data_IF_362322840684
#
_entry.id   IF_362322840684
#
_cell.length_a   1.000
_cell.length_b   1.000
_cell.length_c   1.000
_cell.angle_alpha   90.00
_cell.angle_beta   90.00
_cell.angle_gamma   90.00
#
_symmetry.space_group_name_H-M   'P 1'
#
loop_
_entity.id
_entity.type
_entity.pdbx_description
1 polymer ?
#
# COMPACT_ATOMS: atom_id res chain seq x y z
N UNK A 1 54.56 -45.30 10.38
CA UNK A 1 54.70 -43.96 10.54
C UNK A 1 53.55 -43.32 10.96
N UNK A 2 54.19 -42.44 11.68
CA UNK A 2 53.34 -41.50 12.65
C UNK A 2 52.61 -40.17 11.82
N UNK A 3 51.32 -39.82 11.68
CA UNK A 3 51.73 -38.31 11.46
C UNK A 3 50.14 -37.97 12.21
N UNK A 4 50.91 -37.19 13.61
CA UNK A 4 50.01 -36.65 14.46
C UNK A 4 49.67 -35.30 13.94
N UNK A 5 48.85 -34.67 13.69
CA UNK A 5 48.84 -33.36 13.02
C UNK A 5 47.96 -32.76 14.55
N UNK A 6 48.26 -31.89 15.68
CA UNK A 6 48.09 -31.09 16.82
C UNK A 6 48.01 -30.08 15.61
N UNK A 7 46.65 -29.27 16.04
CA UNK A 7 46.89 -27.36 15.94
C UNK A 7 45.62 -26.98 16.09
N UNK A 8 44.99 -25.79 16.62
CA UNK A 8 45.82 -25.31 18.24
C UNK A 8 44.71 -25.09 19.08
N UNK A 9 44.81 -25.34 20.74
CA UNK A 9 44.20 -24.47 21.54
C UNK A 9 43.97 -22.63 20.66
N UNK A 10 42.61 -22.43 20.85
CA UNK A 10 42.51 -20.81 20.96
C UNK A 10 41.95 -20.53 22.58
N UNK A 11 43.09 -19.96 22.92
CA UNK A 11 42.91 -19.13 24.00
C UNK A 11 42.03 -18.59 23.90
N UNK A 12 40.69 -18.61 24.71
CA UNK A 12 39.66 -17.33 24.76
C UNK A 12 40.35 -16.42 25.79
N UNK A 13 41.20 -15.15 25.78
CA UNK A 13 41.21 -13.80 26.41
C UNK A 13 39.92 -13.23 25.83
N UNK A 14 39.57 -12.80 26.86
CA UNK A 14 38.00 -12.08 27.03
C UNK A 14 37.98 -10.72 26.42
N UNK A 15 37.49 -10.56 25.47
CA UNK A 15 36.22 -9.49 25.60
C UNK A 15 34.96 -10.06 25.35
N UNK A 16 34.17 -9.15 25.76
CA UNK A 16 33.00 -9.85 26.62
C UNK A 16 31.92 -8.86 25.14
N UNK A 17 32.13 -9.53 23.88
CA UNK A 17 31.19 -9.89 22.53
C UNK A 17 30.70 -10.57 22.07
N UNK A 18 29.22 -10.79 21.98
CA UNK A 18 28.60 -12.02 21.56
C UNK A 18 28.85 -12.34 19.83
N UNK A 19 29.48 -13.21 19.84
CA UNK A 19 29.80 -13.62 18.16
C UNK A 19 28.48 -13.10 17.47
N UNK A 20 28.54 -12.34 16.64
CA UNK A 20 27.35 -11.64 15.85
C UNK A 20 26.55 -12.97 14.98
N UNK A 21 27.34 -13.73 14.61
CA UNK A 21 26.77 -14.48 13.71
C UNK A 21 25.66 -15.45 14.66
N UNK A 22 26.25 -16.00 15.64
CA UNK A 22 24.79 -16.66 16.88
C UNK A 22 23.73 -15.38 16.63
N UNK A 23 24.23 -14.55 17.20
CA UNK A 23 22.61 -13.47 17.63
C UNK A 23 22.06 -12.96 16.25
N UNK A 24 22.52 -12.84 15.17
CA UNK A 24 21.91 -12.92 14.06
C UNK A 24 20.81 -14.35 13.62
N UNK A 25 21.32 -15.65 14.42
CA UNK A 25 20.41 -16.79 13.95
C UNK A 25 19.58 -16.54 15.13
N UNK A 26 19.81 -15.77 16.44
CA UNK A 26 18.87 -15.79 17.47
C UNK A 26 17.92 -14.79 17.33
N UNK A 27 17.95 -13.83 16.22
CA UNK A 27 17.37 -12.68 15.73
C UNK A 27 16.24 -13.73 14.52
N UNK A 28 16.80 -14.35 13.77
CA UNK A 28 16.11 -15.12 12.56
C UNK A 28 15.23 -15.82 13.71
N UNK A 29 15.44 -16.80 14.18
CA UNK A 29 14.71 -18.02 14.61
C UNK A 29 13.52 -17.85 15.49
N UNK A 30 13.61 -16.73 15.97
CA UNK A 30 11.97 -16.89 16.40
C UNK A 30 11.23 -15.54 15.46
N UNK A 31 11.27 -15.15 14.23
CA UNK A 31 10.30 -14.11 13.64
C UNK A 31 10.29 -14.54 12.42
N UNK A 32 9.21 -15.03 11.68
CA UNK A 32 8.86 -15.53 10.53
C UNK A 32 9.17 -14.33 9.29
N UNK A 33 9.07 -13.12 9.40
CA UNK A 33 9.42 -11.98 8.04
C UNK A 33 10.65 -11.63 9.29
N UNK A 34 11.97 -10.83 8.51
CA UNK A 34 12.88 -10.13 9.81
C UNK A 34 13.41 -9.27 8.75
N UNK A 35 13.76 -8.43 8.76
CA UNK A 35 14.14 -7.05 8.11
C UNK A 35 15.80 -6.57 8.84
N UNK A 36 16.88 -6.57 8.20
CA UNK A 36 17.95 -5.87 8.61
C UNK A 36 17.72 -4.73 8.09
N UNK A 37 17.81 -3.28 8.63
CA UNK A 37 17.72 -2.32 8.16
C UNK A 37 18.55 -1.14 8.88
N UNK A 38 18.58 0.39 8.19
CA UNK A 38 18.91 1.57 8.35
C UNK A 38 17.41 2.17 8.93
N UNK A 39 18.21 2.20 10.47
CA UNK A 39 17.21 2.89 11.14
C UNK A 39 15.69 2.23 11.19
N UNK A 40 14.70 2.49 11.75
CA UNK A 40 13.46 1.47 12.24
C UNK A 40 12.21 1.43 10.79
N UNK A 41 11.35 1.02 11.28
CA UNK A 41 10.32 0.88 10.49
C UNK A 41 9.52 2.45 10.45
N UNK A 42 8.82 2.78 11.95
CA UNK A 42 8.77 4.21 11.92
C UNK A 42 9.29 5.44 11.69
N UNK A 43 10.48 5.20 11.24
CA UNK A 43 11.95 6.32 11.41
C UNK A 43 12.86 5.55 10.30
N UNK A 44 12.67 5.35 9.34
CA UNK A 44 13.80 4.61 8.54
C UNK A 44 15.02 5.82 7.98
N UNK A 45 15.77 5.47 8.12
CA UNK A 45 17.24 6.53 8.18
C UNK A 45 17.82 6.00 6.39
N UNK A 46 17.10 5.47 5.41
CA UNK A 46 18.13 5.57 4.32
C UNK A 46 16.26 5.19 3.49
N UNK A 47 16.52 5.25 2.36
CA UNK A 47 14.92 5.50 1.08
C UNK A 47 15.07 4.17 0.97
N UNK A 48 16.06 3.09 0.38
CA UNK A 48 16.31 1.86 0.33
C UNK A 48 15.24 0.86 1.75
N UNK A 49 15.75 1.46 2.91
CA UNK A 49 15.78 0.87 4.02
C UNK A 49 13.86 1.13 4.17
N UNK A 50 13.50 2.59 3.82
CA UNK A 50 12.39 3.08 3.46
C UNK A 50 11.02 1.96 2.58
N UNK A 51 11.92 1.59 1.79
CA UNK A 51 11.39 1.31 0.57
C UNK A 51 10.79 -0.14 0.40
N UNK A 52 11.38 -0.87 1.75
CA UNK A 52 11.21 -2.43 2.16
C UNK A 52 10.11 -2.39 3.07
N UNK A 53 9.99 -1.14 4.04
CA UNK A 53 8.99 -1.18 5.08
C UNK A 53 8.07 -0.98 4.46
N UNK A 54 7.76 -0.06 3.37
CA UNK A 54 6.53 0.41 2.59
C UNK A 54 6.11 -0.99 1.83
N UNK A 55 6.92 -1.66 1.65
CA UNK A 55 5.97 -2.97 0.82
C UNK A 55 5.65 -4.03 1.77
N UNK A 56 6.44 -4.09 2.81
CA UNK A 56 6.34 -5.26 4.24
C UNK A 56 4.65 -4.55 4.56
N UNK A 57 4.62 -3.34 4.89
CA UNK A 57 3.45 -2.51 5.64
C UNK A 57 1.98 -2.97 4.52
N UNK A 58 2.44 -2.39 3.31
CA UNK A 58 1.06 -2.17 2.52
C UNK A 58 0.99 -3.96 2.19
N UNK A 59 1.11 -4.74 2.22
CA UNK A 59 1.25 -6.24 2.33
C UNK A 59 0.62 -6.95 3.69
N UNK A 60 0.44 -5.58 4.69
CA UNK A 60 0.03 -5.49 5.86
C UNK A 60 0.16 -7.03 6.80
N UNK A 61 1.60 -7.54 6.60
CA UNK A 61 2.70 -8.61 6.77
C UNK A 61 3.13 -8.18 8.35
N UNK A 62 3.21 -8.65 9.69
CA UNK A 62 3.78 -8.51 10.98
C UNK A 62 5.01 -9.15 10.34
N UNK A 63 6.40 -8.54 10.94
CA UNK A 63 7.40 -8.44 10.72
C UNK A 63 8.66 -8.09 11.86
N UNK A 64 9.27 -8.33 12.41
CA UNK A 64 10.12 -7.72 13.24
C UNK A 64 11.65 -6.91 12.03
N UNK A 65 12.38 -5.88 13.23
CA UNK A 65 13.41 -5.37 12.38
C UNK A 65 14.71 -5.46 13.44
N UNK A 66 15.78 -5.02 12.92
CA UNK A 66 17.16 -4.61 13.47
C UNK A 66 17.94 -3.19 12.73
N UNK A 67 17.93 -2.09 13.36
CA UNK A 67 18.70 -1.62 13.18
C UNK A 67 20.25 -1.47 12.79
N UNK A 68 20.55 -1.99 11.92
CA UNK A 68 21.66 -1.87 11.55
C UNK A 68 22.98 -1.04 12.17
N UNK A 69 22.93 0.43 12.25
CA UNK A 69 23.49 1.61 12.53
C UNK A 69 23.74 1.59 14.00
N UNK A 70 22.69 0.56 15.19
CA UNK A 70 23.23 1.13 16.61
C UNK A 70 24.42 -0.41 16.68
N UNK A 71 24.89 -1.75 15.66
CA UNK A 71 26.02 -2.42 15.73
C UNK A 71 26.19 -2.52 14.91
N UNK A 72 27.55 -2.02 14.45
CA UNK A 72 28.82 -2.32 13.43
C UNK A 72 28.61 -3.68 13.36
N UNK A 73 29.24 -4.07 14.54
CA UNK A 73 29.18 -6.31 14.19
C UNK A 73 27.94 -6.44 13.88
N UNK A 74 27.09 -6.40 14.10
CA UNK A 74 26.10 -7.12 13.28
C UNK A 74 25.64 -6.37 11.65
N UNK A 75 25.97 -5.45 11.72
CA UNK A 75 26.30 -4.49 10.08
C UNK A 75 27.01 -5.00 9.66
N UNK A 76 28.12 -6.01 9.91
CA UNK A 76 29.15 -6.53 8.97
C UNK A 76 29.01 -7.96 9.34
N UNK A 77 28.38 -8.30 10.37
CA UNK A 77 28.04 -9.91 10.17
C UNK A 77 27.01 -10.06 9.73
N UNK A 78 25.87 -9.81 8.94
CA UNK A 78 24.99 -9.40 8.13
C UNK A 78 25.38 -9.37 6.88
N UNK A 79 26.32 -8.80 6.27
CA UNK A 79 26.72 -8.94 5.01
C UNK A 79 28.06 -10.05 4.80
N UNK A 80 27.89 -10.68 5.79
CA UNK A 80 29.02 -11.83 5.92
C UNK A 80 28.07 -13.04 5.29
N UNK A 81 27.09 -12.85 6.23
CA UNK A 81 26.10 -13.87 6.57
C UNK A 81 25.43 -14.46 5.44
N UNK A 82 24.60 -13.71 4.57
CA UNK A 82 23.71 -13.49 3.57
C UNK A 82 24.46 -13.85 2.11
N UNK A 83 26.25 -13.25 2.48
CA UNK A 83 27.36 -12.62 1.18
C UNK A 83 26.86 -11.72 0.38
N UNK A 84 26.09 -10.91 0.86
CA UNK A 84 25.07 -9.92 0.31
C UNK A 84 25.85 -8.54 0.85
N UNK A 85 26.17 -7.63 -0.21
CA UNK A 85 27.23 -6.23 0.76
C UNK A 85 26.17 -5.02 0.73
N UNK A 86 25.26 -5.12 0.49
CA UNK A 86 23.88 -4.08 0.80
C UNK A 86 22.62 -4.33 2.10
N UNK A 87 22.47 -3.25 2.17
CA UNK A 87 21.36 -2.81 3.45
C UNK A 87 20.29 -2.68 2.67
N UNK A 88 19.00 -2.47 2.97
CA UNK A 88 18.47 -3.46 3.86
C UNK A 88 18.81 -4.90 3.44
N UNK A 89 18.39 -6.02 3.83
CA UNK A 89 18.24 -7.33 3.72
C UNK A 89 17.06 -7.90 4.53
N UNK A 90 15.87 -8.35 3.74
CA UNK A 90 15.07 -9.66 3.94
C UNK A 90 15.27 -10.96 4.55
N UNK A 91 14.65 -11.31 4.85
CA UNK A 91 14.53 -12.69 5.42
C UNK A 91 13.22 -13.43 5.96
N UNK A 92 12.50 -14.36 5.47
CA UNK A 92 11.39 -15.16 5.17
C UNK A 92 11.81 -16.70 5.70
N UNK A 93 11.61 -16.98 7.08
CA UNK A 93 11.45 -18.44 7.73
C UNK A 93 13.32 -18.46 7.24
N UNK A 94 13.92 -17.75 7.87
CA UNK A 94 15.46 -17.34 8.21
C UNK A 94 16.26 -18.02 7.04
N UNK A 95 15.23 -17.87 5.89
CA UNK A 95 16.12 -17.58 4.34
C UNK A 95 16.30 -16.04 3.87
N UNK A 96 17.35 -15.74 3.08
CA UNK A 96 17.78 -15.26 2.99
C UNK A 96 17.06 -14.79 1.59
N UNK A 97 16.05 -13.16 1.42
CA UNK A 97 15.45 -13.34 0.27
C UNK A 97 15.84 -12.18 -1.06
N UNK A 98 16.64 -11.06 -0.31
CA UNK A 98 16.91 -9.73 -1.05
C UNK A 98 17.16 -8.59 -0.47
N UNK A 99 17.93 -7.81 -1.01
CA UNK A 99 17.95 -6.56 -0.80
C UNK A 99 16.68 -5.46 -1.40
N UNK A 100 16.77 -4.14 -1.17
CA UNK A 100 15.52 -3.43 -1.80
C UNK A 100 14.53 -3.41 -2.73
N UNK A 101 15.35 -3.62 -4.04
CA UNK A 101 15.18 -3.72 -5.24
C UNK A 101 14.64 -5.70 -5.72
N UNK A 102 14.77 -6.62 -5.32
CA UNK A 102 14.59 -7.57 -4.97
C UNK A 102 13.53 -7.77 -4.58
N UNK A 103 13.37 -7.31 -3.76
CA UNK A 103 12.13 -7.10 -2.84
C UNK A 103 11.08 -6.74 -3.33
N UNK A 104 10.97 -5.42 -4.01
CA UNK A 104 9.85 -4.57 -4.99
C UNK A 104 9.55 -5.65 -5.74
N UNK A 105 10.27 -6.30 -7.01
CA UNK A 105 10.30 -7.08 -8.17
C UNK A 105 9.62 -8.16 -7.33
N UNK A 106 9.72 -8.56 -6.68
CA UNK A 106 9.02 -10.13 -5.96
C UNK A 106 7.67 -9.54 -5.67
N UNK A 107 7.34 -8.52 -4.78
CA UNK A 107 6.07 -7.75 -4.33
C UNK A 107 5.15 -7.85 -5.63
N UNK A 108 5.73 -7.37 -6.81
CA UNK A 108 5.45 -6.75 -7.62
C UNK A 108 5.01 -7.86 -9.00
N UNK A 109 5.77 -8.75 -9.09
CA UNK A 109 5.34 -10.08 -9.81
C UNK A 109 3.99 -11.25 -8.72
N UNK A 110 4.00 -10.97 -7.60
CA UNK A 110 3.65 -12.14 -6.78
C UNK A 110 4.17 -12.95 -5.85
N UNK A 111 5.44 -13.18 -6.04
CA UNK A 111 6.30 -14.03 -5.57
C UNK A 111 6.09 -14.14 -3.88
N UNK A 112 6.80 -12.94 -3.31
CA UNK A 112 6.41 -11.87 -2.34
C UNK A 112 5.33 -12.79 -1.69
N UNK A 113 4.45 -12.53 -1.75
CA UNK A 113 2.93 -12.95 -1.74
C UNK A 113 3.02 -14.31 -1.18
N UNK A 114 3.58 -15.18 -2.26
CA UNK A 114 3.66 -17.20 -1.57
C UNK A 114 4.78 -17.47 -0.66
N UNK A 115 5.77 -16.18 -0.48
CA UNK A 115 6.84 -16.70 0.76
C UNK A 115 6.23 -15.92 2.02
N UNK A 116 5.42 -15.28 2.10
CA UNK A 116 4.69 -14.42 2.66
C UNK A 116 3.52 -15.62 3.66
N UNK A 117 2.68 -16.07 2.51
CA UNK A 117 1.64 -16.79 2.85
C UNK A 117 2.43 -18.39 3.30
N UNK A 118 3.38 -19.14 3.28
CA UNK A 118 4.12 -19.74 3.52
C UNK A 118 4.49 -19.63 4.89
N UNK A 119 4.90 -18.55 4.96
CA UNK A 119 5.26 -18.16 6.78
C UNK A 119 4.24 -17.53 7.59
N UNK A 120 2.92 -17.64 7.19
CA UNK A 120 1.86 -17.11 7.96
C UNK A 120 0.60 -18.54 7.49
N UNK A 121 0.70 -19.90 7.45
CA UNK A 121 -0.62 -20.34 7.43
C UNK A 121 -1.49 -20.03 7.39
N UNK A 122 -1.83 -19.69 8.89
CA UNK A 122 -2.97 -19.04 9.04
C UNK A 122 -3.39 -18.24 9.07
N UNK A 123 -2.44 -17.25 8.54
CA UNK A 123 -3.07 -15.73 8.00
C UNK A 123 -3.12 -15.57 6.72
N UNK A 124 -4.58 -14.79 5.63
CA UNK A 124 -4.71 -14.43 4.58
C UNK A 124 -4.21 -13.19 3.94
N UNK A 125 -2.74 -13.27 3.36
CA UNK A 125 -2.15 -12.42 3.18
C UNK A 125 -2.83 -12.74 1.59
N UNK A 126 -2.88 -11.14 1.25
CA UNK A 126 -3.58 -11.06 -0.21
C UNK A 126 -2.25 -9.53 -0.48
N UNK A 127 -1.96 -10.25 -1.74
CA UNK A 127 -1.07 -8.89 -2.24
C UNK A 127 -1.94 -7.90 -2.03
N UNK A 128 -1.30 -6.08 -2.03
CA UNK A 128 -1.86 -4.94 -1.93
C UNK A 128 -2.36 -4.72 -3.66
N UNK A 129 -3.45 -4.12 -3.29
CA UNK A 129 -4.53 -3.58 -3.89
C UNK A 129 -3.42 -2.85 -5.21
N UNK A 130 -3.82 -2.59 -6.23
CA UNK A 130 -3.20 -1.92 -7.15
C UNK A 130 -3.82 -0.25 -7.31
N UNK A 131 -2.80 0.41 -7.34
CA UNK A 131 -2.87 2.04 -7.59
C UNK A 131 -4.54 2.18 -7.70
N UNK A 132 -5.32 2.73 -7.19
CA UNK A 132 -6.71 2.37 -7.27
C UNK A 132 -7.20 4.29 -8.51
N UNK A 133 -7.20 3.63 -10.26
CA UNK A 133 -7.74 4.50 -10.68
C UNK A 133 -9.12 4.87 -11.05
N UNK A 134 -9.32 6.18 -11.21
CA UNK A 134 -10.64 6.62 -11.34
C UNK A 134 -11.00 6.58 -12.61
N UNK A 135 -12.27 5.54 -12.59
CA UNK A 135 -12.99 5.37 -14.50
C UNK A 135 -13.79 6.47 -14.82
N UNK A 136 -13.23 7.09 -15.21
CA UNK A 136 -13.95 8.46 -16.52
C UNK A 136 -15.36 7.85 -17.46
N UNK A 137 -16.00 8.30 -17.46
CA UNK A 137 -17.82 7.41 -17.70
C UNK A 137 -18.37 8.69 -18.16
N UNK A 138 -18.69 8.37 -19.75
CA UNK A 138 -19.75 9.60 -20.10
C UNK A 138 -21.18 9.50 -19.08
N UNK A 139 -22.23 10.60 -19.04
CA UNK A 139 -23.43 10.48 -18.87
C UNK A 139 -23.95 9.65 -18.95
N UNK A 140 -24.67 9.14 -20.36
CA UNK A 140 -25.21 8.26 -20.43
C UNK A 140 -24.76 7.04 -20.08
N UNK A 141 -23.67 6.31 -20.13
CA UNK A 141 -23.02 5.05 -19.35
C UNK A 141 -23.05 5.03 -18.02
N UNK A 142 -22.63 6.21 -17.22
CA UNK A 142 -22.95 6.15 -16.05
C UNK A 142 -24.64 6.10 -15.63
N UNK A 143 -25.66 6.97 -16.40
CA UNK A 143 -26.80 6.50 -15.85
C UNK A 143 -27.09 4.70 -16.19
N UNK A 144 -26.77 4.02 -17.17
CA UNK A 144 -26.83 2.28 -17.10
C UNK A 144 -26.21 1.78 -16.20
N UNK A 145 -24.85 2.59 -15.82
CA UNK A 145 -24.16 1.91 -14.60
C UNK A 145 -25.12 2.13 -13.48
N UNK A 146 -25.38 2.87 -12.93
CA UNK A 146 -26.36 3.78 -11.57
C UNK A 146 -27.72 2.81 -11.78
N UNK A 147 -28.01 2.32 -13.18
CA UNK A 147 -29.72 2.16 -13.24
C UNK A 147 -29.25 0.17 -12.38
N UNK A 148 -28.34 -0.06 -12.82
CA UNK A 148 -27.51 -1.83 -12.68
C UNK A 148 -27.49 -1.95 -11.73
N UNK A 149 -26.60 -0.59 -10.53
CA UNK A 149 -26.25 -0.81 -9.97
C UNK A 149 -26.63 -0.13 -8.67
N UNK A 150 -27.95 -0.25 -8.25
CA UNK A 150 -28.38 1.16 -7.46
C UNK A 150 -27.88 1.43 -5.76
N UNK A 151 -26.88 0.77 -5.34
CA UNK A 151 -26.54 0.46 -4.17
C UNK A 151 -25.12 1.97 -4.25
N UNK A 152 -24.32 2.29 -5.63
CA UNK A 152 -23.46 3.05 -5.61
C UNK A 152 -23.77 4.25 -5.05
N UNK A 153 -22.81 5.22 -4.38
CA UNK A 153 -22.92 6.08 -4.18
C UNK A 153 -23.36 7.28 -5.37
N UNK A 154 -24.09 8.20 -5.78
CA UNK A 154 -23.80 9.20 -6.98
C UNK A 154 -23.32 10.77 -5.22
N UNK A 155 -22.61 11.24 -5.69
CA UNK A 155 -21.56 12.62 -4.83
C UNK A 155 -21.15 14.02 -5.94
N UNK A 156 -22.60 14.40 -5.85
CA UNK A 156 -22.36 15.95 -6.32
C UNK A 156 -21.37 16.87 -5.67
N UNK A 157 -20.58 17.07 -6.61
CA UNK A 157 -19.18 18.29 -5.36
C UNK A 157 -19.35 19.44 -6.49
N UNK A 158 -20.87 19.87 -6.54
CA UNK A 158 -21.09 21.39 -7.15
C UNK A 158 -21.22 21.60 -5.74
N UNK A 159 -22.54 23.60 -5.76
CA UNK A 159 -22.74 24.00 -4.73
C UNK A 159 -23.56 23.49 -4.80
N UNK A 160 -24.33 24.06 -3.47
CA UNK A 160 -25.81 23.61 -3.15
C UNK A 160 -26.79 24.75 -3.83
N UNK A 161 -26.23 26.14 -4.48
CA UNK A 161 -26.82 26.75 -5.33
C UNK A 161 -27.31 26.15 -6.74
N UNK A 162 -25.77 25.71 -6.90
CA UNK A 162 -25.79 24.96 -8.67
C UNK A 162 -26.68 23.55 -8.46
N UNK A 163 -27.17 22.95 -7.53
CA UNK A 163 -27.58 21.94 -7.10
C UNK A 163 -29.27 22.40 -7.55
N UNK A 164 -29.56 22.91 -6.44
CA UNK A 164 -30.80 24.15 -6.35
C UNK A 164 -31.62 24.22 -7.73
N UNK A 165 -30.60 24.21 -8.87
CA UNK A 165 -30.66 24.97 -9.91
C UNK A 165 -31.23 23.32 -11.09
N UNK A 166 -30.17 22.61 -10.87
CA UNK A 166 -30.19 21.25 -11.71
C UNK A 166 -29.99 19.99 -10.91
N UNK A 167 -30.42 19.02 -10.16
CA UNK A 167 -30.12 17.90 -9.62
C UNK A 167 -30.76 16.60 -9.87
N UNK A 168 -29.72 15.93 -9.87
CA UNK A 168 -30.33 14.06 -9.82
C UNK A 168 -30.81 13.84 -8.75
N UNK A 169 -31.84 12.42 -8.96
CA UNK A 169 -32.80 12.67 -7.88
C UNK A 169 -32.10 11.59 -6.39
N UNK A 170 -31.30 11.09 -7.28
CA UNK A 170 -30.24 10.18 -6.22
C UNK A 170 -29.16 10.77 -5.56
N UNK A 171 -28.42 11.94 -6.28
CA UNK A 171 -27.18 12.81 -5.62
C UNK A 171 -27.48 13.08 -4.06
N UNK A 172 -26.16 12.71 -4.15
CA UNK A 172 -26.36 13.36 -2.25
C UNK A 172 -25.07 14.66 -2.45
N UNK A 173 -24.82 15.63 -1.72
CA UNK A 173 -23.83 16.56 -1.59
C UNK A 173 -22.47 16.12 -0.94
N UNK A 174 -21.81 16.30 -1.86
CA UNK A 174 -20.31 15.93 -0.79
C UNK A 174 -20.01 17.17 0.18
N UNK A 175 -20.23 17.09 0.81
CA UNK A 175 -19.56 18.12 2.05
C UNK A 175 -18.44 17.69 2.85
N UNK A 176 -17.65 18.55 4.18
CA UNK A 176 -17.06 18.23 4.50
C UNK A 176 -17.15 16.54 5.80
N UNK A 177 -18.46 16.83 6.52
CA UNK A 177 -18.60 15.89 7.27
C UNK A 177 -18.95 14.27 6.59
N UNK A 178 -19.89 14.96 5.28
CA UNK A 178 -19.41 13.38 4.63
C UNK A 178 -18.27 12.88 4.28
N UNK A 179 -17.27 13.54 3.29
CA UNK A 179 -15.66 13.20 3.57
C UNK A 179 -15.17 12.76 4.90
N UNK A 180 -15.24 13.11 6.01
CA UNK A 180 -14.76 12.55 7.22
C UNK A 180 -15.66 11.57 7.19
N UNK A 181 -17.03 11.06 7.35
CA UNK A 181 -17.67 10.01 7.52
C UNK A 181 -17.25 8.47 6.56
N UNK A 182 -16.88 9.09 4.92
CA UNK A 182 -16.30 8.48 3.99
C UNK A 182 -15.28 7.57 4.49
N UNK A 183 -14.17 8.77 4.92
CA UNK A 183 -12.90 7.77 5.20
C UNK A 183 -12.61 7.40 6.02
N UNK A 184 -13.63 7.59 7.60
CA UNK A 184 -13.30 6.96 8.61
C UNK A 184 -14.21 5.14 8.75
N UNK A 185 -15.46 5.48 7.97
CA UNK A 185 -15.81 4.57 8.13
C UNK A 185 -16.65 3.45 6.49
N UNK A 186 -16.60 4.09 5.78
CA UNK A 186 -16.63 2.87 4.70
C UNK A 186 -15.70 2.33 3.99
N UNK A 187 -16.24 1.12 3.69
CA UNK A 187 -15.49 0.08 2.86
C UNK A 187 -14.53 0.81 1.46
N UNK A 188 -13.41 0.61 1.43
CA UNK A 188 -12.54 0.70 0.40
C UNK A 188 -13.14 -0.12 -0.88
N UNK A 189 -13.80 -0.95 -0.99
CA UNK A 189 -14.64 -1.56 -2.43
C UNK A 189 -16.01 -1.15 -2.23
N UNK A 190 -16.09 0.06 -1.29
CA UNK A 190 -17.35 0.65 -1.82
C UNK A 190 -17.32 1.54 -3.10
N UNK A 191 -18.43 1.07 -4.36
CA UNK A 191 -18.65 2.02 -5.03
C UNK A 191 -19.19 3.32 -5.50
N UNK A 192 -18.27 4.10 -5.84
CA UNK A 192 -18.80 6.01 -5.53
C UNK A 192 -18.36 6.62 -7.00
N UNK A 193 -19.64 7.24 -7.41
CA UNK A 193 -19.60 8.05 -8.39
C UNK A 193 -19.60 9.63 -8.38
N UNK A 194 -18.79 10.15 -8.71
CA UNK A 194 -18.79 11.75 -8.50
C UNK A 194 -19.50 12.46 -9.84
N UNK A 195 -20.27 13.60 -9.27
CA UNK A 195 -20.52 14.30 -10.24
C UNK A 195 -20.10 15.93 -10.50
N UNK A 196 -20.25 16.78 -10.76
CA UNK A 196 -19.66 17.91 -11.29
C UNK A 196 -20.52 18.28 -12.36
N UNK A 197 -20.39 20.17 -12.60
CA UNK A 197 -21.08 20.45 -13.49
C UNK A 197 -20.33 19.94 -15.28
N UNK A 198 -19.06 19.45 -14.81
CA UNK A 198 -18.40 19.21 -16.78
C UNK A 198 -17.23 18.29 -16.71
N UNK A 199 -17.18 17.79 -15.51
CA UNK A 199 -16.49 16.41 -15.12
C UNK A 199 -15.61 17.17 -14.51
N UNK A 200 -14.61 18.54 -14.13
CA UNK A 200 -13.56 18.54 -13.55
C UNK A 200 -13.11 18.56 -11.94
N UNK A 201 -14.03 19.16 -11.64
CA UNK A 201 -14.09 19.28 -9.84
C UNK A 201 -14.31 17.48 -9.59
N UNK A 202 -15.50 17.03 -10.23
CA UNK A 202 -15.48 15.43 -9.93
C UNK A 202 -14.24 14.86 -9.96
N UNK A 203 -13.65 14.85 -11.01
CA UNK A 203 -12.21 14.32 -11.44
C UNK A 203 -11.53 14.35 -9.93
N UNK A 204 -11.45 15.52 -9.40
CA UNK A 204 -10.21 15.90 -8.54
C UNK A 204 -10.46 15.41 -7.06
N UNK A 205 -12.10 15.33 -6.87
CA UNK A 205 -12.77 14.65 -5.78
C UNK A 205 -12.73 12.81 -5.62
N UNK A 206 -13.23 12.47 -7.24
CA UNK A 206 -12.86 10.73 -7.20
C UNK A 206 -11.09 10.35 -6.91
N UNK A 207 -10.41 11.63 -7.59
CA UNK A 207 -8.87 10.98 -7.73
C UNK A 207 -8.27 11.33 -6.17
N UNK A 208 -8.94 12.24 -5.31
CA UNK A 208 -8.76 12.20 -3.75
C UNK A 208 -9.16 10.88 -3.26
N UNK A 209 -10.20 10.48 -3.07
CA UNK A 209 -10.61 9.54 -3.36
C UNK A 209 -10.22 8.05 -3.31
N UNK A 210 -9.80 7.75 -4.64
CA UNK A 210 -8.93 6.70 -5.15
C UNK A 210 -7.17 6.77 -4.40
N UNK A 211 -6.62 8.14 -3.79
CA UNK A 211 -5.41 8.17 -3.57
C UNK A 211 -5.63 7.68 -2.01
N UNK A 212 -6.81 7.86 -1.12
CA UNK A 212 -7.42 7.33 0.05
C UNK A 212 -7.42 5.43 -0.13
N UNK A 213 -7.61 4.84 -1.65
CA UNK A 213 -7.56 3.49 -1.39
C UNK A 213 -8.51 2.81 -1.87
N UNK A 214 -10.12 3.71 -2.26
CA UNK A 214 -11.08 3.23 -2.54
C UNK A 214 -10.66 2.60 -3.89
N UNK A 215 -11.21 1.76 -4.19
CA UNK A 215 -10.77 0.75 -5.66
C UNK A 215 -11.89 0.99 -6.05
N UNK A 216 -13.38 1.14 -6.29
CA UNK A 216 -14.22 1.33 -6.87
C UNK A 216 -15.13 3.17 -6.94
N UNK A 217 -14.10 3.84 -7.94
CA UNK A 217 -14.40 5.38 -8.31
C UNK A 217 -14.56 5.42 -9.75
N UNK A 218 -15.57 5.89 -10.28
CA UNK A 218 -16.32 6.63 -11.22
C UNK A 218 -16.36 8.79 -10.88
N UNK A 219 -15.89 9.06 -11.98
CA UNK A 219 -15.69 10.26 -12.69
C UNK A 219 -17.27 10.45 -13.28
N UNK A 220 -18.36 11.46 -13.74
CA UNK A 220 -18.97 11.14 -14.99
C UNK A 220 -18.11 12.18 -15.41
N UNK A 221 -17.68 11.90 -16.79
CA UNK A 221 -16.46 12.80 -17.18
C UNK A 221 -16.81 14.48 -17.76
N UNK A 222 -18.21 14.47 -18.40
CA UNK A 222 -18.83 15.45 -18.96
C UNK A 222 -19.86 15.76 -18.25
N UNK A 223 -20.36 15.67 -16.59
CA UNK A 223 -21.16 16.03 -15.55
C UNK A 223 -22.49 16.11 -15.47
N UNK A 224 -23.11 17.04 -15.32
CA UNK A 224 -24.44 17.52 -15.24
C UNK A 224 -25.10 18.08 -16.64
N UNK A 225 -24.23 18.73 -17.38
CA UNK A 225 -24.52 18.95 -18.61
C UNK A 225 -24.46 18.16 -19.42
N UNK A 226 -23.72 17.43 -19.43
CA UNK A 226 -23.57 15.88 -20.27
C UNK A 226 -25.12 15.11 -19.86
N UNK A 227 -25.05 14.66 -18.72
CA UNK A 227 -26.26 14.50 -18.30
C UNK A 227 -27.78 14.91 -18.79
N UNK A 228 -28.01 16.15 -18.45
CA UNK A 228 -28.98 16.84 -19.29
C UNK A 228 -29.13 16.91 -20.88
N UNK A 229 -27.89 17.02 -21.33
CA UNK A 229 -28.14 17.03 -23.25
C UNK A 229 -28.56 15.16 -23.40
N UNK A 230 -27.71 14.17 -22.63
CA UNK A 230 -28.01 12.79 -23.57
C UNK A 230 -28.92 11.65 -22.47
N UNK A 231 -29.08 12.05 -21.15
CA UNK A 231 -30.23 11.24 -20.08
C UNK A 231 -31.58 11.57 -19.94
N UNK A 232 -31.40 12.84 -19.45
CA UNK A 232 -32.64 13.29 -19.02
C UNK A 232 -32.54 14.98 -19.32
N UNK A 233 -33.28 15.53 -20.49
CA UNK A 233 -33.78 16.68 -20.86
C UNK A 233 -34.83 17.56 -20.29
N UNK A 234 -35.38 17.34 -19.13
CA UNK A 234 -35.72 17.54 -18.21
C UNK A 234 -35.26 18.38 -17.10
N UNK A 235 -33.96 17.80 -16.55
CA UNK A 235 -32.78 18.63 -16.39
C UNK A 235 -32.22 19.68 -16.66
N UNK A 236 -32.36 21.40 -16.16
CA UNK A 236 -32.31 22.59 -16.72
C UNK A 236 -30.26 22.58 -16.88
N UNK A 237 -30.34 23.31 -18.35
CA UNK A 237 -29.11 23.52 -18.71
C UNK A 237 -28.65 24.90 -17.95
N UNK A 238 -27.56 25.25 -16.90
CA UNK A 238 -27.12 26.53 -16.44
C UNK A 238 -25.76 26.24 -16.98
N UNK A 239 -25.24 27.66 -16.90
CA UNK A 239 -23.71 28.32 -16.60
C UNK A 239 -22.80 28.26 -15.66
N UNK A 240 -21.87 27.77 -15.45
CA UNK A 240 -21.21 28.19 -13.68
C UNK A 240 -20.58 29.47 -14.19
N UNK A 241 -21.11 30.13 -13.17
CA UNK A 241 -20.52 31.51 -12.83
C UNK A 241 -18.71 31.29 -12.35
#
# INVERSE_FOLDING_TARGET
MQFKVISPNVESTGSAGTDPQAQIEQMLSGNPVFLFMKGTPESPQCGFSGKVTNILNSWKVPFKSFNVLSDESIRQGIKDYANWQTIPQLYINKEFVGGSDVVEEMSNNGELGELLNEAFPEMKITPPPPPAEVREVAALEAAVILKENPDIRLLDVRTPQERETACLENSVLLDQELVEEMLDTWDQDTAMMFICHVGERSRQAAQYFAAQGFQQVYNISDGIHGWSSSVDSAIPLYQSS
#
